data_IF_418369017192
#
_entry.id   IF_418369017192
#
_cell.length_a   1.000
_cell.length_b   1.000
_cell.length_c   1.000
_cell.angle_alpha   90.00
_cell.angle_beta   90.00
_cell.angle_gamma   90.00
#
_symmetry.space_group_name_H-M   'P 1'
#
loop_
_entity.id
_entity.type
_entity.pdbx_description
1 polymer ?
#
# COMPACT_ATOMS: atom_id res chain seq x y z
N UNK A 1 11.69 -26.71 -35.16
CA UNK A 1 9.89 -25.35 -34.72
C UNK A 1 10.80 -24.38 -34.61
N UNK A 2 9.78 -23.39 -35.29
CA UNK A 2 10.60 -21.88 -35.73
C UNK A 2 9.51 -21.26 -34.72
N UNK A 3 9.81 -20.04 -34.53
CA UNK A 3 8.89 -19.19 -33.10
C UNK A 3 7.70 -19.10 -33.80
N UNK A 4 7.69 -18.83 -35.00
CA UNK A 4 6.51 -18.35 -35.11
C UNK A 4 5.18 -19.63 -35.54
N UNK A 5 5.33 -20.92 -35.76
CA UNK A 5 4.84 -21.74 -36.07
C UNK A 5 4.68 -22.17 -34.38
N UNK A 6 5.19 -21.79 -33.14
CA UNK A 6 5.13 -22.17 -32.05
C UNK A 6 4.46 -21.18 -31.41
N UNK A 7 3.85 -19.53 -31.69
CA UNK A 7 3.04 -18.84 -31.09
C UNK A 7 2.05 -18.67 -31.53
N UNK A 8 1.83 -19.85 -33.37
CA UNK A 8 0.39 -19.64 -34.22
C UNK A 8 -0.58 -21.05 -32.85
N UNK A 9 0.38 -22.00 -32.42
CA UNK A 9 -0.16 -23.30 -31.91
C UNK A 9 -0.13 -22.90 -30.11
N UNK A 10 0.23 -21.88 -29.87
CA UNK A 10 0.01 -21.24 -28.41
C UNK A 10 -1.31 -20.49 -28.30
N UNK A 11 -1.73 -19.88 -29.55
CA UNK A 11 -2.80 -19.48 -30.05
C UNK A 11 -4.02 -20.31 -29.94
N UNK A 12 -3.76 -21.15 -30.43
CA UNK A 12 -5.62 -22.17 -30.44
C UNK A 12 -5.27 -23.55 -29.35
N UNK A 13 -6.20 -23.43 -28.47
CA UNK A 13 -5.84 -24.78 -27.21
C UNK A 13 -5.14 -26.10 -27.99
N UNK A 14 -4.54 -26.89 -27.53
CA UNK A 14 -4.44 -27.75 -28.12
C UNK A 14 -5.73 -29.32 -27.96
N UNK A 15 -6.19 -29.73 -28.73
CA UNK A 15 -7.28 -30.99 -28.27
C UNK A 15 -6.20 -32.36 -27.64
N UNK A 16 -7.24 -33.37 -26.93
CA UNK A 16 -7.09 -34.15 -26.37
C UNK A 16 -6.09 -35.54 -27.12
N UNK A 17 -6.36 -35.74 -28.10
CA UNK A 17 -5.63 -36.06 -29.48
C UNK A 17 -4.49 -35.50 -29.71
N UNK A 18 -4.18 -34.14 -29.92
CA UNK A 18 -2.82 -33.51 -30.16
C UNK A 18 -2.05 -33.77 -28.87
N UNK A 19 -2.35 -33.19 -27.98
CA UNK A 19 -1.04 -33.47 -26.59
C UNK A 19 -0.77 -34.76 -26.45
N UNK A 20 -1.46 -35.89 -26.97
CA UNK A 20 -1.03 -37.16 -26.86
C UNK A 20 0.08 -37.03 -27.95
N UNK A 21 -0.24 -36.70 -28.75
CA UNK A 21 0.58 -36.79 -30.46
C UNK A 21 2.13 -35.70 -30.01
N UNK A 22 1.82 -34.81 -29.04
CA UNK A 22 3.31 -33.83 -28.67
C UNK A 22 3.81 -34.27 -28.11
N UNK A 23 5.50 -34.54 -28.83
CA UNK A 23 6.45 -34.62 -27.82
C UNK A 23 6.72 -34.06 -26.32
N UNK A 24 7.30 -34.65 -25.35
CA UNK A 24 7.45 -34.00 -24.12
C UNK A 24 7.98 -32.56 -24.55
N UNK A 25 9.15 -32.84 -24.89
CA UNK A 25 10.18 -32.09 -25.36
C UNK A 25 9.56 -30.16 -26.40
N UNK A 26 8.72 -30.84 -27.05
CA UNK A 26 7.99 -29.80 -28.02
C UNK A 26 6.39 -28.86 -27.04
N UNK A 27 6.36 -30.05 -26.15
CA UNK A 27 5.45 -29.55 -25.08
C UNK A 27 6.08 -27.99 -23.80
N UNK A 28 7.59 -28.93 -23.67
CA UNK A 28 8.13 -27.86 -22.53
C UNK A 28 8.77 -26.92 -23.26
N UNK A 29 8.91 -26.56 -24.56
CA UNK A 29 9.37 -25.22 -25.20
C UNK A 29 7.92 -24.38 -25.08
N UNK A 30 6.65 -24.87 -25.58
CA UNK A 30 5.44 -24.45 -25.41
C UNK A 30 5.30 -23.43 -24.17
N UNK A 31 5.56 -24.51 -23.27
CA UNK A 31 5.32 -23.76 -21.70
C UNK A 31 6.35 -22.56 -21.67
N UNK A 32 7.41 -22.91 -21.72
CA UNK A 32 8.53 -21.56 -21.48
C UNK A 32 8.43 -20.63 -22.61
N UNK A 33 8.01 -20.89 -23.59
CA UNK A 33 7.75 -20.10 -24.57
C UNK A 33 6.01 -18.68 -23.89
N UNK A 34 5.49 -19.52 -23.17
CA UNK A 34 4.40 -18.95 -22.96
C UNK A 34 4.69 -17.51 -21.60
N UNK A 35 5.09 -16.83 -21.87
CA UNK A 35 5.14 -15.18 -21.27
C UNK A 35 4.33 -15.02 -20.69
N UNK A 36 4.02 -14.49 -19.15
CA UNK A 36 3.17 -14.24 -18.90
C UNK A 36 2.13 -12.97 -19.46
N UNK A 37 0.92 -13.08 -19.60
CA UNK A 37 0.38 -11.74 -20.30
C UNK A 37 0.75 -10.23 -19.07
N UNK A 38 1.26 -9.27 -20.20
CA UNK A 38 1.63 -8.35 -19.25
C UNK A 38 0.01 -7.52 -18.89
N UNK A 39 -0.25 -7.84 -17.41
CA UNK A 39 -1.04 -7.49 -16.74
C UNK A 39 -1.03 -5.79 -16.41
N UNK A 40 -1.54 -5.28 -17.38
CA UNK A 40 -1.99 -3.73 -17.19
C UNK A 40 -2.11 -3.41 -16.26
N UNK A 41 -1.44 -2.17 -15.46
CA UNK A 41 -1.25 -1.65 -14.47
C UNK A 41 -2.99 -0.91 -13.71
N UNK A 42 -3.60 -1.64 -12.96
CA UNK A 42 -4.92 -1.07 -12.62
C UNK A 42 -4.81 0.37 -11.62
N UNK A 43 -5.28 1.19 -12.39
CA UNK A 43 -5.24 2.58 -11.98
C UNK A 43 -5.97 2.37 -10.50
N UNK A 44 -5.38 2.67 -9.57
CA UNK A 44 -6.14 2.74 -8.23
C UNK A 44 -7.11 3.62 -7.87
N UNK A 45 -8.41 3.51 -7.65
CA UNK A 45 -9.22 4.50 -7.55
C UNK A 45 -8.83 5.37 -6.02
N UNK A 46 -9.60 6.21 -5.97
CA UNK A 46 -9.58 6.84 -4.47
C UNK A 46 -10.18 6.19 -3.51
N UNK A 47 -9.53 6.00 -2.32
CA UNK A 47 -9.93 4.92 -0.99
C UNK A 47 -9.79 5.74 -0.25
N UNK A 48 -10.63 5.77 1.00
CA UNK A 48 -10.45 6.02 2.44
C UNK A 48 -10.38 5.01 2.66
N UNK A 49 -9.20 4.64 3.63
CA UNK A 49 -8.92 3.35 4.44
C UNK A 49 -9.50 3.38 6.30
N UNK A 50 -9.49 4.18 6.45
CA UNK A 50 -9.73 5.04 7.69
C UNK A 50 -10.46 6.03 7.93
N UNK A 51 -11.03 6.71 8.91
CA UNK A 51 -11.72 7.87 8.75
C UNK A 51 -11.26 8.05 9.86
N UNK A 52 -11.23 9.91 10.47
CA UNK A 52 -10.41 10.04 11.66
C UNK A 52 -11.46 10.44 12.79
N UNK A 53 -10.84 10.25 13.65
CA UNK A 53 -11.92 10.11 15.36
C UNK A 53 -13.09 11.59 15.37
N UNK A 54 -13.77 11.71 15.74
CA UNK A 54 -14.78 13.05 15.17
C UNK A 54 -14.21 14.32 16.24
N UNK A 55 -13.33 13.68 17.50
CA UNK A 55 -12.53 14.98 18.40
C UNK A 55 -11.43 14.96 18.71
N UNK A 56 -10.58 16.00 18.57
CA UNK A 56 -9.20 15.51 19.13
C UNK A 56 -9.15 15.25 20.08
N UNK A 57 -9.70 15.20 21.29
CA UNK A 57 -9.41 14.68 22.44
C UNK A 57 -8.78 13.03 22.87
N UNK A 58 -9.85 12.59 21.60
CA UNK A 58 -9.49 10.76 21.38
C UNK A 58 -8.33 10.41 20.80
N UNK A 59 -7.77 11.35 20.13
CA UNK A 59 -6.46 11.17 19.94
C UNK A 59 -5.28 10.47 20.60
N UNK A 60 -4.56 9.50 19.94
CA UNK A 60 -3.36 9.12 21.19
C UNK A 60 -2.00 9.75 20.54
N UNK A 61 -1.34 10.24 20.87
CA UNK A 61 -0.07 10.84 20.90
C UNK A 61 0.89 10.03 20.64
N UNK A 62 1.68 10.63 19.58
CA UNK A 62 2.63 9.65 18.87
C UNK A 62 3.93 9.99 19.38
N UNK A 63 4.61 8.57 19.41
CA UNK A 63 5.98 8.99 20.42
C UNK A 63 7.19 9.39 19.48
N UNK A 64 7.77 10.38 19.66
CA UNK A 64 8.50 10.46 18.63
C UNK A 64 9.78 10.09 18.32
N UNK A 65 10.34 9.82 16.84
CA UNK A 65 11.06 8.89 15.99
C UNK A 65 10.52 7.64 15.87
N UNK A 66 9.62 7.04 16.49
CA UNK A 66 8.65 5.92 16.16
C UNK A 66 8.51 5.74 14.85
N UNK A 67 8.13 4.63 14.60
CA UNK A 67 8.26 4.04 12.90
C UNK A 67 6.04 4.49 12.95
N UNK A 68 5.51 4.38 13.46
CA UNK A 68 4.11 5.12 13.92
C UNK A 68 4.49 6.76 13.26
N UNK A 69 5.16 7.23 14.09
CA UNK A 69 5.53 8.85 13.90
C UNK A 69 6.23 9.41 12.51
N UNK A 70 6.83 8.47 11.80
CA UNK A 70 7.65 8.51 10.70
C UNK A 70 6.53 8.37 9.28
N UNK A 71 5.50 7.23 9.75
CA UNK A 71 4.45 7.23 8.85
C UNK A 71 3.11 8.45 8.86
N UNK A 72 3.31 8.82 10.26
CA UNK A 72 2.44 9.63 10.05
C UNK A 72 2.66 11.33 9.39
N UNK A 73 4.14 11.33 9.22
CA UNK A 73 4.67 12.73 9.24
C UNK A 73 4.77 12.21 7.59
N UNK A 74 5.32 11.26 6.92
CA UNK A 74 5.14 10.71 5.65
C UNK A 74 4.21 11.35 5.09
N UNK A 75 2.51 10.96 5.33
CA UNK A 75 1.28 10.88 5.04
C UNK A 75 1.03 12.18 5.41
N UNK A 76 1.17 12.80 6.18
CA UNK A 76 1.03 14.28 6.74
C UNK A 76 1.26 15.41 4.96
N UNK A 77 2.48 15.01 4.53
CA UNK A 77 3.23 15.42 3.10
C UNK A 77 2.17 15.42 1.99
N UNK A 78 1.66 13.78 2.21
CA UNK A 78 0.97 13.07 0.74
C UNK A 78 2.36 12.14 0.31
N UNK A 79 2.19 10.99 0.35
CA UNK A 79 3.61 9.95 -0.27
C UNK A 79 3.21 8.98 -1.13
N UNK A 80 4.06 8.26 -1.84
CA UNK A 80 3.73 7.25 -2.60
C UNK A 80 4.07 6.36 -1.97
N UNK A 81 2.85 4.92 -2.23
CA UNK A 81 3.79 3.67 -1.57
C UNK A 81 4.95 3.54 -1.02
N UNK A 82 5.97 3.09 -2.16
CA UNK A 82 7.14 3.48 -2.04
C UNK A 82 7.76 3.95 -1.29
N UNK A 83 7.69 5.51 -1.14
CA UNK A 83 8.26 6.90 -0.49
C UNK A 83 7.61 5.93 1.02
N UNK A 84 6.41 5.82 1.62
CA UNK A 84 5.94 5.16 2.95
C UNK A 84 6.80 4.14 3.17
N UNK A 85 7.36 2.78 2.20
CA UNK A 85 8.05 1.92 2.91
C UNK A 85 9.96 2.48 3.27
N UNK A 86 9.96 3.47 2.46
CA UNK A 86 11.02 3.86 2.35
C UNK A 86 11.32 4.53 3.94
N UNK A 87 10.30 5.58 4.30
CA UNK A 87 10.23 5.96 5.24
C UNK A 87 10.40 5.30 6.46
N UNK A 88 9.28 3.91 6.90
CA UNK A 88 9.70 3.28 7.81
C UNK A 88 10.26 2.12 7.75
N UNK A 89 10.58 1.43 6.46
CA UNK A 89 11.62 0.37 6.49
C UNK A 89 10.68 -0.92 6.49
N UNK A 90 9.28 -0.70 6.11
CA UNK A 90 7.85 -1.57 6.02
C UNK A 90 8.04 -2.21 4.08
N UNK A 91 7.46 -3.42 4.55
CA UNK A 91 7.16 -3.90 3.22
C UNK A 91 5.67 -3.12 2.88
N UNK A 92 5.30 -3.62 1.69
CA UNK A 92 3.74 -2.90 1.58
C UNK A 92 2.96 -3.18 2.12
N UNK A 93 2.66 -4.62 2.26
CA UNK A 93 1.39 -5.18 3.41
C UNK A 93 1.43 -4.63 4.27
N UNK A 94 2.55 -4.47 5.16
CA UNK A 94 2.59 -3.62 6.56
C UNK A 94 2.49 -2.52 6.44
N UNK A 95 2.64 -1.78 5.48
CA UNK A 95 2.63 -0.25 5.24
C UNK A 95 0.77 -0.38 4.97
N UNK A 96 0.30 -0.85 4.44
CA UNK A 96 -0.91 -0.81 4.25
C UNK A 96 -2.15 -1.63 5.29
N UNK A 97 -1.36 -2.34 5.97
CA UNK A 97 -2.25 -2.35 7.24
C UNK A 97 -1.72 -1.75 8.37
N UNK A 98 -0.83 -0.91 8.74
CA UNK A 98 -0.61 0.38 9.23
C UNK A 98 -1.60 1.00 8.91
N UNK A 99 -2.25 1.24 8.21
CA UNK A 99 -3.72 2.51 7.66
C UNK A 99 -4.87 2.07 8.55
N UNK A 100 -5.20 1.00 8.55
CA UNK A 100 -6.48 0.29 8.86
C UNK A 100 -5.93 -0.06 10.98
N UNK A 101 -4.79 -0.22 11.20
CA UNK A 101 -4.35 -0.66 12.73
C UNK A 101 -3.76 0.94 13.03
N UNK A 102 -2.56 1.06 12.93
CA UNK A 102 -1.69 1.96 13.71
C UNK A 102 -2.57 3.53 13.64
N UNK A 103 -3.08 3.61 12.35
CA UNK A 103 -3.23 5.30 12.17
C UNK A 103 -4.71 5.48 13.07
N UNK A 104 -6.17 4.21 12.46
CA UNK A 104 -6.91 4.15 13.65
C UNK A 104 -6.82 3.77 15.10
N UNK A 105 -6.10 3.14 15.48
CA UNK A 105 -5.71 3.38 16.75
C UNK A 105 -5.17 4.10 17.16
N UNK A 106 -4.56 5.57 16.89
CA UNK A 106 -3.89 6.68 17.27
C UNK A 106 -4.86 7.80 16.80
N UNK A 107 -6.56 7.68 16.05
CA UNK A 107 -6.99 8.03 16.29
C UNK A 107 -7.09 9.11 14.71
N UNK A 108 -6.41 9.05 13.38
CA UNK A 108 -6.06 9.36 12.47
C UNK A 108 -6.81 8.80 11.42
N UNK A 109 -7.60 9.39 10.13
CA UNK A 109 -7.90 8.61 9.20
C UNK A 109 -6.67 8.78 7.83
N UNK A 110 -6.82 7.87 7.33
CA UNK A 110 -6.15 7.69 6.18
C UNK A 110 -6.78 7.72 4.37
N UNK A 111 -6.27 8.50 3.65
CA UNK A 111 -7.33 8.30 1.98
C UNK A 111 -6.27 8.53 1.23
N UNK A 112 -6.47 7.83 0.13
CA UNK A 112 -5.67 7.74 -1.60
C UNK A 112 -6.41 8.39 -2.18
N UNK A 113 -5.65 9.71 -2.76
CA UNK A 113 -6.30 10.64 -3.64
C UNK A 113 -5.83 9.82 -5.17
N UNK A 114 -6.23 10.96 -5.83
CA UNK A 114 -6.24 10.57 -7.23
C UNK A 114 -5.34 10.37 -8.06
N UNK A 115 -4.49 11.20 -7.87
CA UNK A 115 -3.00 11.40 -7.40
C UNK A 115 -1.99 10.16 -7.11
N UNK A 116 -2.78 9.26 -6.37
CA UNK A 116 -2.32 7.80 -6.28
C UNK A 116 -1.18 8.00 -4.77
N UNK A 117 -1.22 8.90 -4.52
CA UNK A 117 -0.45 9.46 -2.90
C UNK A 117 -1.80 9.24 -1.79
N UNK A 118 -0.99 8.60 -0.49
CA UNK A 118 -1.57 8.61 0.57
C UNK A 118 -1.72 10.10 1.46
N UNK A 119 -2.43 10.20 1.82
CA UNK A 119 -2.73 11.74 2.98
C UNK A 119 -3.32 11.15 4.22
N UNK A 120 -2.80 11.96 5.36
CA UNK A 120 -3.32 12.06 6.55
C UNK A 120 -4.46 12.38 6.80
N UNK A 121 -5.54 12.17 7.05
CA UNK A 121 -6.62 13.12 7.81
C UNK A 121 -6.75 12.97 9.30
N UNK A 122 -6.86 14.60 9.41
CA UNK A 122 -6.37 14.89 10.87
C UNK A 122 -8.12 15.05 11.08
N UNK A 123 -8.36 14.78 12.51
CA UNK A 123 -9.33 15.11 13.21
C UNK A 123 -9.93 16.39 13.28
N UNK A 124 -10.77 16.77 13.46
CA UNK A 124 -11.21 18.25 13.89
C UNK A 124 -10.55 19.14 14.92
N UNK A 125 -9.73 19.79 15.18
CA UNK A 125 -9.64 20.66 16.07
C UNK A 125 -8.10 20.15 16.35
N UNK A 126 -7.70 19.65 15.39
CA UNK A 126 -6.14 19.73 15.61
C UNK A 126 -5.39 20.07 14.28
N UNK A 127 -4.25 20.80 14.92
CA UNK A 127 -3.75 21.71 13.97
C UNK A 127 -2.11 21.21 13.18
N UNK A 128 -1.82 20.44 14.23
CA UNK A 128 -0.31 19.43 14.19
C UNK A 128 -0.62 18.01 14.65
N UNK A 129 0.94 17.38 14.14
CA UNK A 129 0.57 15.90 14.91
C UNK A 129 0.96 15.97 16.27
N UNK A 130 0.09 15.39 17.36
CA UNK A 130 0.60 15.03 18.93
C UNK A 130 1.48 14.60 18.72
N UNK A 131 2.91 14.72 19.06
CA UNK A 131 4.04 13.97 19.10
C UNK A 131 4.47 14.67 20.47
N UNK A 132 5.01 13.07 21.23
CA UNK A 132 5.61 12.84 22.52
C UNK A 132 6.74 12.73 22.37
N UNK A 133 7.55 14.19 22.98
CA UNK A 133 8.96 13.85 23.02
C UNK A 133 9.20 13.11 24.37
N UNK A 134 10.83 12.79 24.57
CA UNK A 134 11.64 12.04 25.87
C UNK A 134 10.56 12.90 27.05
N UNK A 135 10.27 12.55 27.90
CA UNK A 135 9.73 13.13 29.05
C UNK A 135 8.94 14.21 29.09
N UNK A 136 7.93 14.29 28.49
CA UNK A 136 6.68 14.84 28.13
C UNK A 136 5.67 13.49 28.43
N UNK A 137 4.27 14.25 28.94
CA UNK A 137 3.08 13.06 29.10
C UNK A 137 2.72 13.36 27.50
N UNK A 138 1.64 12.12 27.43
CA UNK A 138 0.88 11.95 26.07
C UNK A 138 -0.22 13.24 26.37
N UNK A 139 -0.81 13.76 27.19
CA UNK A 139 -1.71 14.61 27.52
C UNK A 139 -1.40 15.99 26.94
N UNK A 140 -0.31 16.18 27.16
CA UNK A 140 0.88 17.55 26.92
C UNK A 140 1.08 17.57 25.33
N UNK A 141 1.57 16.75 24.97
CA UNK A 141 1.52 16.69 23.69
C UNK A 141 0.48 16.79 22.64
N UNK A 142 -0.53 16.28 23.08
CA UNK A 142 -1.97 16.23 22.49
C UNK A 142 -2.85 17.76 22.64
N UNK A 143 -2.42 18.33 23.99
CA UNK A 143 -2.87 20.14 24.33
C UNK A 143 -2.13 20.52 23.14
N UNK A 144 -0.54 20.20 23.18
CA UNK A 144 0.38 21.06 22.73
C UNK A 144 -0.43 21.16 20.92
N UNK A 145 -0.92 20.03 20.50
CA UNK A 145 -1.44 19.81 19.30
C UNK A 145 -2.78 20.51 19.00
N UNK A 146 -3.25 20.88 19.67
CA UNK A 146 -4.66 21.55 19.56
C UNK A 146 -4.81 23.38 19.62
N UNK A 147 -3.39 23.85 20.34
CA UNK A 147 -3.26 24.46 20.26
C UNK A 147 -2.26 25.57 18.53
#
# INVERSE_FOLDING_TARGET
MTKNELNAKLATPLTASQLKGTKLADLQVMVEAQTPAAKNARVLKPHVYCEPVPKAESITSLTEGSKKHKLAAALLKGATMEQLMEAVGWNRSTVQSAFSYDMKNSGFGVERRKDQKYYLLMPKGLKRLPVMQKGQSRADARVAACN
#
